data_IF_482729067123
#
_entry.id   IF_482729067123
#
_cell.length_a   1.000
_cell.length_b   1.000
_cell.length_c   1.000
_cell.angle_alpha   90.00
_cell.angle_beta   90.00
_cell.angle_gamma   90.00
#
_symmetry.space_group_name_H-M   'P 1'
#
loop_
_entity.id
_entity.type
_entity.pdbx_description
1 polymer ?
#
# COMPACT_ATOMS: atom_id res chain seq x y z
N UNK A 1 -0.30 3.64 2.18
CA UNK A 1 -1.03 2.19 2.09
C UNK A 1 -0.02 1.21 3.44
N UNK A 2 -0.26 0.80 4.45
CA UNK A 2 0.39 0.16 5.17
C UNK A 2 -0.08 -1.04 4.82
N UNK A 3 0.87 -1.90 4.80
CA UNK A 3 0.34 -4.12 4.70
C UNK A 3 1.05 -4.40 5.72
N UNK A 4 0.22 -4.82 6.30
CA UNK A 4 0.72 -5.42 7.86
C UNK A 4 0.59 -7.22 7.05
N UNK A 5 0.40 -7.66 6.51
CA UNK A 5 0.08 -9.12 6.18
C UNK A 5 -1.30 -10.06 6.53
N UNK A 6 -2.23 -9.33 7.10
CA UNK A 6 -3.78 -9.10 7.00
C UNK A 6 -4.42 -9.38 6.32
N UNK A 7 -4.73 -10.33 5.21
CA UNK A 7 -5.17 -10.72 4.14
C UNK A 7 -6.49 -9.60 3.89
N UNK A 8 -7.35 -10.15 4.79
CA UNK A 8 -8.88 -9.86 5.20
C UNK A 8 -8.81 -8.07 5.12
N UNK A 9 -7.87 -7.45 6.19
CA UNK A 9 -7.50 -6.27 5.84
C UNK A 9 -7.02 -5.64 4.69
N UNK A 10 -6.46 -6.31 4.52
CA UNK A 10 -5.08 -5.89 3.02
C UNK A 10 -6.41 -5.61 1.65
N UNK A 11 -7.24 -6.59 1.67
CA UNK A 11 -8.19 -7.03 0.45
C UNK A 11 -9.64 -5.18 1.03
N UNK A 12 -9.47 -5.27 2.02
CA UNK A 12 -10.40 -4.09 2.32
C UNK A 12 -9.86 -2.72 2.14
N UNK A 13 -8.62 -2.45 2.48
CA UNK A 13 -8.05 -1.44 2.12
C UNK A 13 -7.59 -1.40 0.63
N UNK A 14 -7.37 -2.33 -0.07
CA UNK A 14 -7.30 -2.13 -1.95
C UNK A 14 -9.05 -2.16 -2.17
N UNK A 15 -9.97 -2.52 -1.80
CA UNK A 15 -11.08 -1.78 -2.21
C UNK A 15 -11.21 -0.43 -2.32
N UNK A 16 -10.91 0.23 -0.92
CA UNK A 16 -11.16 1.61 -0.79
C UNK A 16 -9.65 2.77 -1.90
N UNK A 17 -9.02 1.93 -1.95
CA UNK A 17 -8.08 2.69 -2.56
C UNK A 17 -8.26 2.85 -4.15
N UNK A 18 -8.82 1.49 -4.75
CA UNK A 18 -9.25 1.29 -6.02
C UNK A 18 -10.95 1.62 -6.16
N UNK A 19 -11.74 2.55 -5.11
CA UNK A 19 -12.17 3.23 -5.32
C UNK A 19 -11.72 4.23 -5.28
N UNK A 20 -11.28 5.29 -4.55
CA UNK A 20 -10.21 6.01 -4.59
C UNK A 20 -9.90 6.59 -6.06
N UNK A 21 -9.29 5.73 -6.59
CA UNK A 21 -8.87 5.52 -8.26
C UNK A 21 -9.70 5.96 -9.21
N UNK A 22 -10.59 5.05 -8.94
CA UNK A 22 -12.02 5.31 -9.96
C UNK A 22 -12.72 6.84 -9.72
N UNK A 23 -12.96 7.38 -8.48
CA UNK A 23 -13.49 8.64 -8.49
C UNK A 23 -12.48 10.11 -8.96
N UNK A 24 -11.10 9.51 -8.43
CA UNK A 24 -10.36 10.38 -8.79
C UNK A 24 -9.32 10.03 -10.49
N UNK A 25 -10.26 9.41 -11.37
CA UNK A 25 -10.31 8.96 -12.99
C UNK A 25 -8.73 9.20 -12.85
N UNK A 26 -8.00 7.96 -12.18
CA UNK A 26 -6.78 8.09 -12.14
C UNK A 26 -6.70 6.37 -13.81
N UNK A 27 -5.82 7.35 -14.96
CA UNK A 27 -5.18 6.40 -15.47
C UNK A 27 -4.26 5.25 -15.47
N UNK A 28 -4.00 4.78 -14.52
CA UNK A 28 -3.08 3.71 -13.88
C UNK A 28 -3.50 3.40 -12.30
N UNK A 29 -3.30 2.44 -11.66
CA UNK A 29 -3.83 1.95 -10.61
C UNK A 29 -2.35 1.24 -10.03
N UNK A 30 -1.54 1.10 -9.25
CA UNK A 30 -1.18 0.32 -8.61
C UNK A 30 -1.55 -0.67 -7.45
N UNK A 31 -1.47 -1.87 -7.88
CA UNK A 31 -2.10 -3.08 -7.08
C UNK A 31 -1.22 -3.04 -6.11
N UNK A 32 -1.87 -2.92 -4.37
CA UNK A 32 -0.59 -3.08 -3.04
C UNK A 32 -1.22 -4.93 -3.03
N UNK A 33 -0.24 -5.91 -2.89
CA UNK A 33 -0.16 -7.23 -2.13
C UNK A 33 -0.43 -7.46 -0.68
N UNK A 34 -1.76 -8.17 -0.34
CA UNK A 34 -1.84 -8.25 1.38
C UNK A 34 -0.34 -8.07 1.76
N UNK A 35 0.25 -9.31 1.49
CA UNK A 35 1.70 -9.66 2.03
C UNK A 35 2.97 -9.65 1.44
N UNK A 36 2.80 -8.09 0.71
CA UNK A 36 4.41 -7.79 0.08
C UNK A 36 5.33 -7.08 0.87
N UNK A 37 4.93 -6.89 2.04
CA UNK A 37 5.73 -6.14 2.84
C UNK A 37 6.33 -7.78 3.83
N UNK A 38 5.80 -8.50 3.91
CA UNK A 38 6.48 -9.42 5.12
C UNK A 38 7.61 -10.43 4.07
N UNK A 39 6.56 -10.80 2.83
CA UNK A 39 7.60 -11.63 1.88
C UNK A 39 7.24 -11.61 0.54
N UNK A 40 7.58 -12.46 -0.55
CA UNK A 40 7.49 -12.31 -1.56
C UNK A 40 5.67 -12.91 -1.70
N UNK A 41 4.74 -12.11 -2.93
CA UNK A 41 3.43 -12.33 -2.43
C UNK A 41 3.15 -13.78 -3.26
N UNK A 42 2.26 -14.54 -2.76
CA UNK A 42 1.50 -16.05 -3.59
C UNK A 42 0.51 -15.50 -4.80
N UNK A 43 0.77 -15.83 -5.29
CA UNK A 43 0.05 -16.28 -6.85
C UNK A 43 -1.76 -15.96 -6.34
N UNK A 44 -2.25 -16.67 -5.11
CA UNK A 44 -3.46 -16.57 -4.64
C UNK A 44 -3.06 -14.92 -3.69
N UNK A 45 -2.37 -14.04 -3.32
CA UNK A 45 -2.16 -12.68 -3.11
C UNK A 45 -2.59 -12.19 -4.27
N UNK A 46 -1.72 -12.40 -5.03
CA UNK A 46 -2.07 -11.40 -6.96
C UNK A 46 -3.03 -11.55 -7.61
N UNK A 47 -3.62 -13.16 -7.56
CA UNK A 47 -4.98 -13.11 -7.80
C UNK A 47 -6.29 -12.15 -6.98
N UNK A 48 -6.08 -12.44 -6.00
CA UNK A 48 -6.90 -11.91 -4.49
C UNK A 48 -6.83 -10.08 -5.16
N UNK A 49 -5.85 -9.83 -5.24
CA UNK A 49 -5.62 -8.06 -5.14
C UNK A 49 -6.08 -7.59 -6.62
N UNK A 50 -6.00 -8.39 -7.78
CA UNK A 50 -6.79 -8.28 -9.52
C UNK A 50 -8.00 -8.64 -9.21
N UNK A 51 -8.75 -9.32 -9.25
CA UNK A 51 -9.71 -9.69 -8.76
C UNK A 51 -10.58 -8.35 -8.17
N UNK A 52 -10.26 -8.33 -7.01
CA UNK A 52 -11.02 -7.27 -6.25
C UNK A 52 -10.60 -5.61 -7.18
N UNK A 53 -9.65 -5.61 -7.80
CA UNK A 53 -9.26 -4.44 -8.39
C UNK A 53 -10.17 -4.53 -10.18
N UNK A 54 -10.48 -5.78 -10.30
CA UNK A 54 -11.65 -5.95 -11.38
C UNK A 54 -12.75 -5.61 -10.63
N UNK A 55 -13.43 -6.24 -9.46
CA UNK A 55 -14.76 -6.38 -9.05
C UNK A 55 -14.84 -4.55 -9.12
N UNK A 56 -13.93 -4.18 -8.49
CA UNK A 56 -14.28 -2.31 -8.06
C UNK A 56 -13.86 -1.51 -9.60
N UNK A 57 -13.34 -1.66 -10.24
CA UNK A 57 -13.35 -1.01 -11.68
C UNK A 57 -14.60 -1.06 -12.71
N UNK A 58 -15.38 -2.37 -12.99
CA UNK A 58 -16.32 -2.94 -12.92
C UNK A 58 -17.66 -2.11 -12.71
N UNK A 59 -17.39 -2.22 -11.39
CA UNK A 59 -18.63 -1.87 -10.95
C UNK A 59 -19.37 -0.64 -10.68
N UNK A 60 -18.12 0.19 -10.28
CA UNK A 60 -17.80 1.70 -9.77
C UNK A 60 -17.58 2.90 -10.71
N UNK A 61 -17.10 2.56 -12.09
CA UNK A 61 -17.47 3.46 -13.38
C UNK A 61 -18.09 4.58 -13.35
N UNK A 62 -19.40 4.46 -13.53
CA UNK A 62 -20.62 4.80 -13.32
C UNK A 62 -20.67 5.70 -12.17
N UNK A 63 -20.12 5.39 -10.90
CA UNK A 63 -20.20 6.15 -9.55
C UNK A 63 -19.32 6.94 -9.56
N UNK A 64 -18.44 6.83 -10.30
CA UNK A 64 -17.20 7.80 -10.50
C UNK A 64 -17.29 9.40 -11.32
N UNK A 65 -18.29 8.72 -11.99
CA UNK A 65 -18.88 10.05 -12.97
C UNK A 65 -19.76 11.09 -12.09
N UNK A 66 -20.95 10.18 -10.85
CA UNK A 66 -21.70 11.26 -10.60
C UNK A 66 -20.78 11.69 -8.80
N UNK A 67 -19.94 11.45 -8.85
CA UNK A 67 -19.42 11.66 -7.31
C UNK A 67 -18.48 12.78 -7.40
N UNK A 68 -18.32 14.20 -6.58
CA UNK A 68 -17.61 14.81 -6.59
C UNK A 68 -17.05 14.92 -4.87
N UNK A 69 -15.83 15.08 -4.65
CA UNK A 69 -15.27 15.74 -3.93
C UNK A 69 -15.67 17.03 -3.22
N UNK A 70 -16.12 17.07 -1.62
CA UNK A 70 -16.69 18.60 -1.50
C UNK A 70 -15.31 19.74 -1.49
N UNK A 71 -15.77 20.66 -2.14
CA UNK A 71 -14.56 21.48 -2.30
C UNK A 71 -14.51 22.64 -0.72
N UNK A 72 -12.91 22.33 -0.71
CA UNK A 72 -12.54 22.69 0.63
C UNK A 72 -12.66 21.83 1.80
N UNK A 73 -13.28 20.74 1.54
CA UNK A 73 -13.45 19.50 2.26
C UNK A 73 -12.62 19.15 3.56
N UNK A 74 -12.73 18.17 4.02
CA UNK A 74 -11.32 17.66 5.00
C UNK A 74 -10.64 16.62 4.13
N UNK A 75 -11.01 16.23 3.23
CA UNK A 75 -10.33 15.07 1.99
C UNK A 75 -9.34 15.82 1.32
N UNK A 76 -10.15 17.26 0.88
CA UNK A 76 -9.10 18.50 0.12
C UNK A 76 -8.29 19.04 0.22
N UNK A 77 -8.40 19.55 1.83
CA UNK A 77 -7.37 19.88 2.85
C UNK A 77 -6.40 19.13 2.90
N UNK A 78 -6.69 18.04 3.43
CA UNK A 78 -5.67 17.10 3.87
C UNK A 78 -4.62 16.30 2.43
N UNK A 79 -5.14 16.56 1.51
CA UNK A 79 -4.17 16.40 0.39
C UNK A 79 -3.54 17.43 -0.29
N UNK A 80 -3.75 18.24 0.27
CA UNK A 80 -2.83 19.64 -0.05
C UNK A 80 -1.82 19.73 1.44
N UNK A 81 -2.02 19.14 2.19
CA UNK A 81 -1.22 19.31 3.29
C UNK A 81 -0.16 17.90 3.40
N UNK A 82 -0.79 16.80 2.66
CA UNK A 82 -0.07 15.89 2.05
C UNK A 82 1.01 16.02 1.37
N UNK A 83 0.28 16.77 0.15
CA UNK A 83 1.58 16.84 -0.85
C UNK A 83 3.03 18.33 -0.08
N UNK A 84 1.98 18.97 0.65
CA UNK A 84 3.50 19.86 1.46
C UNK A 84 4.38 19.26 2.31
N UNK A 85 3.62 18.35 2.83
CA UNK A 85 4.84 17.32 3.39
C UNK A 85 5.57 16.29 2.54
N UNK A 86 5.28 16.03 2.02
CA UNK A 86 5.74 14.78 0.67
C UNK A 86 6.63 15.88 -0.28
N UNK A 87 6.64 16.93 -0.73
CA UNK A 87 7.62 17.84 -0.89
C UNK A 87 8.82 18.19 -0.30
N UNK A 88 8.53 18.48 1.70
CA UNK A 88 9.35 18.29 2.56
C UNK A 88 10.81 17.42 2.51
N UNK A 89 9.69 16.41 2.39
CA UNK A 89 10.48 14.61 2.69
C UNK A 89 11.25 14.08 1.69
N UNK A 90 11.05 14.70 0.44
CA UNK A 90 11.82 14.63 -1.10
C UNK A 90 12.90 15.42 -1.03
N UNK A 91 12.81 16.67 0.23
CA UNK A 91 13.99 17.91 -0.42
C UNK A 91 14.60 17.27 0.75
N UNK A 92 14.17 16.37 2.05
CA UNK A 92 15.13 15.90 2.91
C UNK A 92 15.76 14.99 2.02
N UNK A 93 15.63 13.81 1.64
CA UNK A 93 16.42 12.74 0.73
C UNK A 93 17.04 13.34 0.09
N UNK A 94 16.40 14.35 -1.02
CA UNK A 94 17.86 14.82 -2.01
C UNK A 94 18.60 14.99 -1.05
N UNK A 95 19.04 15.80 -0.03
CA UNK A 95 19.70 15.95 0.54
C UNK A 95 20.76 15.30 1.30
N UNK A 96 20.19 14.39 2.16
CA UNK A 96 20.55 13.23 2.86
C UNK A 96 21.31 12.17 1.98
N UNK A 97 20.36 11.76 0.84
CA UNK A 97 20.44 10.56 0.35
C UNK A 97 19.27 9.79 0.24
N UNK A 98 19.09 9.00 -0.47
CA UNK A 98 17.96 7.73 -0.25
C UNK A 98 18.13 6.86 0.70
N UNK A 99 19.52 6.12 0.52
CA UNK A 99 20.07 4.73 1.74
C UNK A 99 20.34 5.43 2.99
N UNK A 100 20.34 6.36 3.41
CA UNK A 100 20.82 7.22 4.29
C UNK A 100 18.91 6.89 5.12
N UNK A 101 18.11 7.71 4.24
CA UNK A 101 16.52 7.88 4.74
C UNK A 101 16.47 6.67 5.17
N UNK A 102 16.42 5.58 4.09
CA UNK A 102 16.13 4.00 4.59
C UNK A 102 16.87 3.24 6.39
N UNK A 103 18.25 3.83 5.76
CA UNK A 103 18.75 3.50 7.38
C UNK A 103 18.25 4.06 8.81
N UNK A 104 17.85 5.21 8.68
CA UNK A 104 17.53 6.09 9.47
C UNK A 104 15.77 5.76 9.59
N UNK A 105 15.17 4.48 9.04
CA UNK A 105 13.36 4.12 8.77
C UNK A 105 12.77 5.37 8.52
N UNK A 106 13.18 6.55 7.72
CA UNK A 106 12.20 7.06 7.61
C UNK A 106 11.19 6.73 6.50
N UNK A 107 10.89 5.70 6.26
CA UNK A 107 9.67 5.18 5.60
C UNK A 107 8.93 4.10 6.80
N UNK A 108 8.03 4.22 6.75
CA UNK A 108 7.43 4.10 8.08
C UNK A 108 7.60 3.33 8.72
N UNK A 109 9.09 3.66 9.63
CA UNK A 109 9.65 3.89 10.68
C UNK A 109 10.75 2.42 10.73
N UNK A 110 10.48 1.94 9.66
CA UNK A 110 11.72 0.57 9.35
C UNK A 110 13.08 0.94 8.96
N UNK A 111 13.66 0.77 10.29
CA UNK A 111 15.24 0.72 9.95
C UNK A 111 16.37 -0.28 9.10
N UNK A 112 16.80 -0.29 8.52
CA UNK A 112 17.51 -0.96 7.41
C UNK A 112 19.01 -0.78 6.90
N UNK A 113 19.96 -1.69 7.33
CA UNK A 113 21.20 -1.40 7.20
C UNK A 113 21.73 -1.51 5.55
N UNK A 114 22.42 -0.64 5.02
CA UNK A 114 22.93 -0.95 3.83
C UNK A 114 23.79 -1.85 3.04
N UNK A 115 23.48 -2.57 3.55
CA UNK A 115 24.32 -4.30 3.60
C UNK A 115 22.95 -5.03 3.66
N UNK A 116 22.15 -4.81 4.71
CA UNK A 116 20.61 -5.66 4.88
C UNK A 116 19.91 -5.75 3.60
N UNK A 117 19.64 -4.72 2.75
CA UNK A 117 18.69 -4.59 2.12
C UNK A 117 17.17 -4.43 2.85
N UNK A 118 16.67 -6.23 2.30
CA UNK A 118 15.07 -6.25 2.93
C UNK A 118 15.45 -6.69 3.92
N UNK A 119 16.45 -7.08 4.16
CA UNK A 119 17.72 -8.44 5.15
C UNK A 119 17.96 -9.59 4.66
N UNK A 120 18.91 -10.52 5.12
CA UNK A 120 19.13 -11.52 4.33
C UNK A 120 17.89 -12.95 4.19
N UNK A 121 16.88 -12.20 4.95
CA UNK A 121 15.66 -13.49 5.21
C UNK A 121 14.83 -12.62 3.94
N UNK A 122 14.91 -11.32 3.75
CA UNK A 122 13.85 -10.86 2.86
C UNK A 122 12.48 -10.59 3.07
N UNK A 123 12.74 -10.55 4.81
CA UNK A 123 11.28 -10.28 5.43
C UNK A 123 11.48 -9.16 6.72
N UNK A 124 10.30 -8.56 6.93
CA UNK A 124 10.22 -7.90 8.16
C UNK A 124 9.92 -9.08 9.08
N UNK A 125 10.01 -8.01 10.26
CA UNK A 125 9.41 -8.75 11.74
C UNK A 125 7.63 -8.61 11.34
N UNK A 126 6.98 -9.42 11.39
CA UNK A 126 5.17 -9.94 11.75
C UNK A 126 4.51 -8.85 12.28
N UNK A 127 3.63 -8.06 12.13
CA UNK A 127 3.21 -7.38 13.29
C UNK A 127 2.18 -8.25 13.38
N UNK A 128 1.91 -7.78 15.06
CA UNK A 128 0.99 -8.98 15.76
C UNK A 128 -0.23 -9.22 15.33
N UNK A 129 -0.71 -8.23 14.33
CA UNK A 129 -2.25 -8.40 13.53
C UNK A 129 -1.58 -9.75 12.35
N UNK A 130 -0.91 -10.31 11.94
CA UNK A 130 -0.05 -10.44 10.24
C UNK A 130 -1.07 -12.17 10.75
N UNK A 131 -2.07 -11.87 9.59
CA UNK A 131 -2.98 -13.38 9.56
C UNK A 131 -2.76 -13.55 7.29
N UNK A 132 -2.20 -14.61 7.26
CA UNK A 132 -2.09 -15.44 6.16
C UNK A 132 -2.66 -16.79 5.67
N UNK A 133 -4.69 -16.85 5.53
CA UNK A 133 -5.08 -17.82 5.37
C UNK A 133 -4.41 -19.08 4.41
N UNK A 134 -3.62 -18.34 3.51
CA UNK A 134 -2.98 -19.66 2.50
C UNK A 134 -1.99 -20.31 3.47
N UNK A 135 -1.52 -19.92 4.48
CA UNK A 135 0.29 -20.87 4.87
C UNK A 135 -0.45 -22.02 5.58
N UNK A 136 -1.62 -21.86 6.18
CA UNK A 136 -2.02 -22.95 7.19
C UNK A 136 -2.60 -24.50 5.88
N UNK A 137 -3.10 -23.48 4.82
CA UNK A 137 -3.53 -24.62 3.94
C UNK A 137 -1.99 -25.21 2.90
N UNK A 138 -1.33 -24.68 2.58
CA UNK A 138 0.16 -24.82 2.31
C UNK A 138 1.19 -26.09 2.82
N UNK A 139 1.12 -25.42 4.38
CA UNK A 139 2.19 -26.56 5.24
C UNK A 139 0.98 -28.31 5.54
N UNK A 140 -0.23 -27.98 5.01
CA UNK A 140 -1.09 -29.25 5.47
C UNK A 140 -0.66 -30.39 3.94
N UNK A 141 0.84 -30.48 4.00
CA UNK A 141 1.07 -31.32 3.26
C UNK A 141 0.82 -32.87 3.99
#
# INVERSE_FOLDING_TARGET
KFMTGNIFRGHIQDALFNMIGVWTNQGIQLLGMPTEAIHTPFMSDRYLSIENAKYIFGNMKSIGEEVEFKKDGIIQMRAKEVLGKTIGLLEQIQKEGLFTALEKGIFAGIKRSREGGKGLNGVFIKAYNYYNPFIDSMLKR
#
